data_IF_530221618936
#
_entry.id   IF_530221618936
#
_cell.length_a   1.000
_cell.length_b   1.000
_cell.length_c   1.000
_cell.angle_alpha   90.00
_cell.angle_beta   90.00
_cell.angle_gamma   90.00
#
_symmetry.space_group_name_H-M   'P 1'
#
loop_
_entity.id
_entity.type
_entity.pdbx_description
1 polymer ?
#
# COMPACT_ATOMS: atom_id res chain seq x y z
N UNK A 1 3.45 -50.50 -63.51
CA UNK A 1 2.84 -49.78 -62.61
C UNK A 1 3.66 -49.80 -61.42
N UNK A 2 3.55 -48.44 -60.99
CA UNK A 2 4.98 -47.91 -60.13
C UNK A 2 5.16 -48.26 -58.81
N UNK A 3 5.77 -48.51 -57.68
CA UNK A 3 7.10 -47.91 -57.79
C UNK A 3 8.36 -48.97 -56.83
N UNK A 4 9.52 -48.22 -57.00
CA UNK A 4 10.64 -48.87 -56.68
C UNK A 4 11.49 -49.68 -55.02
N UNK A 5 12.00 -49.94 -55.15
CA UNK A 5 13.52 -49.78 -54.54
C UNK A 5 13.86 -49.05 -53.46
N UNK A 6 14.41 -49.95 -52.27
CA UNK A 6 15.76 -49.53 -51.15
C UNK A 6 16.31 -49.10 -50.84
N UNK A 7 16.68 -48.67 -49.09
CA UNK A 7 18.30 -49.06 -49.26
C UNK A 7 18.07 -48.90 -47.45
N UNK A 8 18.37 -50.09 -47.03
CA UNK A 8 19.38 -50.07 -45.58
C UNK A 8 20.43 -49.32 -45.20
N UNK A 9 21.34 -49.26 -44.29
CA UNK A 9 21.83 -50.59 -43.26
C UNK A 9 22.39 -49.20 -42.08
N UNK A 10 22.63 -49.83 -40.69
CA UNK A 10 23.77 -50.06 -40.12
C UNK A 10 24.36 -48.95 -39.15
N UNK A 11 24.83 -48.75 -37.63
CA UNK A 11 26.04 -49.67 -36.92
C UNK A 11 25.15 -48.58 -35.48
N UNK A 12 25.39 -49.67 -34.40
CA UNK A 12 26.27 -50.25 -33.73
C UNK A 12 27.36 -49.53 -33.17
N UNK A 13 26.45 -49.49 -31.45
CA UNK A 13 27.95 -50.21 -29.99
C UNK A 13 27.42 -50.24 -28.99
N UNK A 14 27.62 -51.62 -28.51
CA UNK A 14 27.08 -51.33 -26.54
C UNK A 14 28.08 -51.00 -26.16
N UNK A 15 27.54 -50.59 -24.79
CA UNK A 15 28.81 -50.71 -23.77
C UNK A 15 28.31 -51.06 -22.94
N UNK A 16 28.37 -52.33 -21.99
CA UNK A 16 27.65 -52.87 -21.34
C UNK A 16 28.58 -52.02 -19.71
N UNK A 17 27.87 -52.12 -18.79
CA UNK A 17 28.35 -51.57 -17.37
C UNK A 17 27.21 -52.18 -15.90
N UNK A 18 27.36 -53.26 -15.60
CA UNK A 18 26.51 -53.80 -14.61
C UNK A 18 27.13 -53.27 -12.83
N UNK A 19 25.93 -53.01 -12.15
CA UNK A 19 25.84 -53.11 -10.68
C UNK A 19 27.23 -51.85 -10.32
N UNK A 20 26.35 -50.94 -10.11
CA UNK A 20 26.94 -50.16 -8.39
C UNK A 20 25.44 -50.00 -7.75
N UNK A 21 24.85 -50.98 -6.60
CA UNK A 21 23.94 -50.89 -5.83
C UNK A 21 24.51 -50.19 -4.90
N UNK A 22 24.54 -48.80 -4.42
CA UNK A 22 24.90 -48.14 -3.26
C UNK A 22 23.46 -47.57 -2.81
N UNK A 23 23.15 -48.70 -1.65
CA UNK A 23 21.65 -48.06 -0.56
C UNK A 23 22.58 -46.96 0.23
N UNK A 24 21.53 -46.14 -0.59
CA UNK A 24 21.43 -44.67 0.89
C UNK A 24 20.16 -45.42 1.70
N UNK A 25 21.16 -45.10 2.40
CA UNK A 25 20.02 -45.54 4.08
C UNK A 25 18.58 -44.39 3.73
N UNK A 26 17.79 -44.63 3.35
CA UNK A 26 16.24 -43.88 3.42
C UNK A 26 16.11 -43.31 4.85
N UNK A 27 16.77 -41.92 5.12
CA UNK A 27 16.22 -41.27 6.51
C UNK A 27 14.62 -40.55 5.98
N UNK A 28 13.35 -41.05 6.75
CA UNK A 28 12.30 -40.46 6.80
C UNK A 28 12.30 -39.19 7.70
N UNK A 29 13.06 -38.29 6.77
CA UNK A 29 12.33 -36.84 7.29
C UNK A 29 11.54 -36.65 6.09
N UNK A 30 10.42 -36.69 6.78
CA UNK A 30 8.91 -35.51 5.84
C UNK A 30 9.65 -34.33 6.12
N UNK A 31 10.41 -33.54 5.12
CA UNK A 31 10.70 -32.38 5.21
C UNK A 31 9.34 -31.71 4.62
N UNK A 32 8.37 -31.33 5.10
CA UNK A 32 7.17 -30.51 5.01
C UNK A 32 7.70 -29.53 4.42
N UNK A 33 8.24 -28.95 2.85
CA UNK A 33 8.29 -27.85 2.41
C UNK A 33 7.49 -26.94 3.00
N UNK A 34 7.60 -26.25 3.83
CA UNK A 34 6.59 -24.89 3.98
C UNK A 34 7.22 -23.98 2.83
N UNK A 35 6.27 -23.74 2.18
CA UNK A 35 6.74 -22.78 1.11
C UNK A 35 5.98 -21.27 1.68
N UNK A 36 7.32 -21.08 2.36
CA UNK A 36 7.13 -19.85 3.09
C UNK A 36 6.63 -18.27 2.71
N UNK A 37 6.27 -18.61 1.15
CA UNK A 37 5.35 -17.64 0.21
C UNK A 37 4.40 -17.47 0.97
N UNK A 38 3.87 -18.41 1.11
CA UNK A 38 2.51 -18.21 1.56
C UNK A 38 2.25 -18.56 3.50
N UNK A 39 3.30 -18.16 3.98
CA UNK A 39 3.28 -17.87 5.58
C UNK A 39 2.66 -16.54 5.66
N UNK A 40 1.38 -16.72 7.05
CA UNK A 40 0.65 -15.21 7.43
C UNK A 40 1.45 -15.09 8.64
N UNK A 41 1.57 -14.08 9.22
CA UNK A 41 1.77 -13.80 10.56
C UNK A 41 0.56 -13.11 11.49
N UNK A 42 0.14 -12.68 12.58
CA UNK A 42 -0.61 -12.37 13.28
C UNK A 42 0.23 -11.01 13.30
N UNK A 43 -1.19 -9.66 13.14
CA UNK A 43 -0.50 -8.57 13.04
C UNK A 43 -0.24 -8.20 14.59
N UNK A 44 0.81 -7.04 14.78
CA UNK A 44 0.92 -6.52 16.12
C UNK A 44 -0.38 -5.92 17.05
N UNK A 45 -1.14 -6.30 18.48
CA UNK A 45 -2.19 -5.58 18.59
C UNK A 45 -2.39 -4.16 18.85
N UNK A 46 -1.36 -3.44 18.82
CA UNK A 46 -1.71 -2.11 18.86
C UNK A 46 -1.46 -1.66 17.31
N UNK A 47 -0.80 -2.01 16.13
CA UNK A 47 -1.26 -2.04 14.88
C UNK A 47 -2.69 -2.08 14.47
N UNK A 48 -2.85 -3.08 14.86
CA UNK A 48 -4.49 -3.21 14.70
C UNK A 48 -5.30 -2.23 15.47
N UNK A 49 -4.82 -2.42 16.82
CA UNK A 49 -5.99 -0.75 17.39
C UNK A 49 -5.76 0.49 16.89
N UNK A 50 -4.29 0.97 16.10
CA UNK A 50 -4.09 1.98 15.61
C UNK A 50 -4.92 1.97 13.92
N UNK A 51 -5.28 0.93 13.10
CA UNK A 51 -5.64 1.12 11.77
C UNK A 51 -7.01 1.83 11.93
N UNK A 52 -7.86 1.91 12.78
CA UNK A 52 -9.29 2.17 12.82
C UNK A 52 -8.67 3.98 13.32
N UNK A 53 -8.17 4.06 13.83
CA UNK A 53 -7.53 5.77 13.88
C UNK A 53 -7.02 6.17 12.25
N UNK A 54 -6.40 5.65 11.59
CA UNK A 54 -5.62 5.26 10.62
C UNK A 54 -6.62 5.97 9.32
N UNK A 55 -7.86 5.00 9.52
CA UNK A 55 -9.04 4.63 8.23
C UNK A 55 -9.58 5.80 8.77
N UNK A 56 -9.65 6.35 9.93
CA UNK A 56 -10.94 7.64 10.17
C UNK A 56 -10.16 9.29 9.92
N UNK A 57 -8.29 8.84 10.23
CA UNK A 57 -7.58 10.24 9.34
C UNK A 57 -8.25 10.46 7.51
N UNK A 58 -8.03 9.24 7.18
CA UNK A 58 -7.98 9.26 5.64
C UNK A 58 -9.24 9.27 5.49
N UNK A 59 -10.93 8.98 6.26
CA UNK A 59 -12.13 9.81 5.71
C UNK A 59 -12.28 10.95 5.67
N UNK A 60 -11.80 11.56 6.97
CA UNK A 60 -11.69 12.78 7.12
C UNK A 60 -11.53 13.77 5.72
N UNK A 61 -10.73 13.24 5.13
CA UNK A 61 -9.94 13.93 3.36
C UNK A 61 -11.93 14.02 2.58
N UNK A 62 -12.47 12.92 2.95
CA UNK A 62 -13.89 13.03 2.14
C UNK A 62 -14.51 14.03 2.67
N UNK A 63 -14.40 14.55 3.54
CA UNK A 63 -15.00 16.25 4.11
C UNK A 63 -15.13 17.42 3.38
N UNK A 64 -13.87 17.32 2.67
CA UNK A 64 -13.33 18.57 1.78
C UNK A 64 -13.62 17.91 0.49
N UNK A 65 -14.36 18.81 -0.09
CA UNK A 65 -15.29 18.35 -1.72
C UNK A 65 -15.42 20.45 -2.46
N UNK A 66 -15.48 20.20 -3.55
CA UNK A 66 -15.55 21.64 -4.48
C UNK A 66 -16.14 22.80 -3.09
N UNK A 67 -17.66 22.74 -2.15
CA UNK A 67 -17.88 23.57 -1.57
C UNK A 67 -17.66 23.42 -0.02
N UNK A 68 -17.22 21.91 0.22
CA UNK A 68 -17.07 21.55 1.69
C UNK A 68 -15.61 21.95 2.21
N UNK A 69 -15.43 21.96 3.46
CA UNK A 69 -14.02 22.31 3.62
C UNK A 69 -14.02 21.94 5.49
N UNK A 70 -12.73 21.40 5.82
CA UNK A 70 -12.51 21.43 7.04
C UNK A 70 -12.10 22.76 7.99
N UNK A 71 -13.18 22.55 8.91
CA UNK A 71 -12.78 24.21 9.95
C UNK A 71 -11.80 24.46 10.64
N UNK A 72 -11.01 25.28 11.07
CA UNK A 72 -10.24 25.62 12.30
C UNK A 72 -10.82 25.43 13.63
N UNK A 73 -10.14 24.79 14.60
CA UNK A 73 -9.03 24.22 14.30
C UNK A 73 -9.01 22.82 13.98
N UNK A 74 -9.85 22.13 13.44
CA UNK A 74 -9.87 20.76 13.00
C UNK A 74 -11.35 19.95 13.05
N UNK A 75 -12.47 20.62 12.50
CA UNK A 75 -14.13 20.70 12.89
C UNK A 75 -14.14 20.08 11.25
N UNK A 76 -15.15 19.09 11.61
CA UNK A 76 -16.16 18.33 10.38
C UNK A 76 -17.14 18.01 10.75
N UNK A 77 -17.49 17.20 9.48
CA UNK A 77 -19.05 16.75 9.64
C UNK A 77 -18.45 15.15 10.29
N UNK A 78 -17.97 14.25 10.62
CA UNK A 78 -16.97 13.38 11.08
C UNK A 78 -16.81 13.53 13.18
N UNK A 79 -16.97 14.38 13.12
CA UNK A 79 -16.65 15.30 14.83
C UNK A 79 -15.28 14.94 14.92
N UNK A 80 -14.95 15.99 14.12
CA UNK A 80 -12.98 15.78 13.87
C UNK A 80 -12.66 16.12 15.22
N UNK A 81 -13.49 17.46 15.90
CA UNK A 81 -12.58 18.35 16.95
C UNK A 81 -13.57 17.40 18.36
N UNK A 82 -13.85 16.45 18.60
CA UNK A 82 -14.01 15.42 19.66
C UNK A 82 -13.56 14.09 19.27
N UNK A 83 -12.68 13.65 18.35
CA UNK A 83 -12.08 12.56 18.59
C UNK A 83 -10.95 13.03 18.25
N UNK A 84 -10.63 13.60 17.83
CA UNK A 84 -9.06 14.66 17.63
C UNK A 84 -9.06 16.31 18.18
N UNK A 85 -9.17 15.77 20.00
CA UNK A 85 -9.40 17.63 20.25
C UNK A 85 -8.12 18.59 20.28
N UNK A 86 -7.13 18.01 19.70
CA UNK A 86 -5.43 18.59 19.72
C UNK A 86 -5.03 18.44 18.80
N UNK A 87 -5.51 18.21 18.03
CA UNK A 87 -5.54 18.65 15.95
C UNK A 87 -5.66 20.07 15.69
N UNK A 88 -4.36 20.07 14.63
CA UNK A 88 -5.00 21.75 14.27
C UNK A 88 -4.43 21.51 12.51
N UNK A 89 -5.38 22.18 11.51
CA UNK A 89 -5.74 22.00 10.01
C UNK A 89 -4.27 23.09 10.08
N UNK A 90 -3.12 22.70 9.31
CA UNK A 90 -2.37 23.06 8.47
C UNK A 90 -2.50 23.83 6.88
N UNK A 91 -3.23 23.11 6.53
CA UNK A 91 -3.63 23.26 5.05
C UNK A 91 -4.93 22.60 4.69
N UNK A 92 -5.64 22.65 3.32
CA UNK A 92 -6.25 21.81 3.12
C UNK A 92 -6.53 22.47 1.54
N UNK A 93 -6.99 21.23 0.72
CA UNK A 93 -6.61 21.24 -0.88
C UNK A 93 -7.64 20.14 -1.14
N UNK A 94 -8.29 20.78 -3.14
CA UNK A 94 -9.23 20.06 -3.22
C UNK A 94 -8.91 20.03 -5.03
N UNK A 95 -8.56 19.28 -5.51
CA UNK A 95 -8.79 18.72 -7.35
C UNK A 95 -9.66 18.08 -7.78
N UNK A 96 -10.51 18.57 -8.78
CA UNK A 96 -11.86 17.77 -9.49
C UNK A 96 -11.56 16.42 -9.97
N UNK A 97 -10.31 16.64 -10.84
CA UNK A 97 -9.74 15.48 -11.53
C UNK A 97 -8.74 14.41 -10.64
N UNK A 98 -8.54 14.79 -9.37
CA UNK A 98 -7.60 14.26 -8.99
C UNK A 98 -7.53 13.86 -7.28
N UNK A 99 -6.35 13.78 -6.58
CA UNK A 99 -6.25 13.76 -5.02
C UNK A 99 -6.94 15.09 -4.09
N UNK A 100 -7.55 14.58 -3.56
CA UNK A 100 -7.92 15.79 -2.58
C UNK A 100 -7.35 15.26 -0.91
N UNK A 101 -7.22 16.46 0.03
CA UNK A 101 -6.49 15.88 1.10
C UNK A 101 -6.34 17.29 2.56
N UNK A 102 -5.80 17.12 3.47
CA UNK A 102 -5.40 18.26 3.92
C UNK A 102 -3.99 17.50 4.81
N UNK A 103 -3.27 18.30 5.16
CA UNK A 103 -1.99 18.71 6.63
C UNK A 103 -2.45 18.92 7.95
N UNK A 104 -2.45 18.85 8.59
CA UNK A 104 -2.91 18.50 9.69
C UNK A 104 -1.89 18.70 11.23
N UNK A 105 -1.40 19.29 12.16
CA UNK A 105 -0.36 19.22 13.12
C UNK A 105 -0.85 18.43 14.88
N UNK A 106 0.04 17.92 15.07
CA UNK A 106 -0.39 17.90 16.60
C UNK A 106 0.94 17.28 17.48
N UNK A 107 0.73 17.99 18.99
CA UNK A 107 2.18 17.53 20.11
C UNK A 107 1.33 16.41 20.58
N UNK A 108 -0.24 15.85 20.60
CA UNK A 108 -0.95 14.75 21.18
C UNK A 108 -0.63 13.54 20.94
N UNK A 109 -1.03 12.55 21.67
CA UNK A 109 -1.27 11.27 21.31
C UNK A 109 -2.79 10.87 20.23
N UNK A 110 -2.76 10.48 19.00
CA UNK A 110 -3.41 10.70 18.37
C UNK A 110 -4.40 9.26 18.48
N UNK A 111 -4.01 7.99 19.13
CA UNK A 111 -4.53 7.09 19.33
C UNK A 111 -4.76 7.18 20.98
N UNK A 112 -4.24 7.55 21.77
CA UNK A 112 -5.03 7.73 23.04
C UNK A 112 -4.89 9.03 23.44
N UNK A 113 -5.84 9.84 23.07
CA UNK A 113 -6.66 11.05 24.03
C UNK A 113 -6.28 11.19 25.52
N UNK A 114 -6.42 10.50 26.15
CA UNK A 114 -6.58 10.40 27.79
C UNK A 114 -5.16 10.56 28.08
N UNK A 115 -4.47 9.94 27.52
CA UNK A 115 -2.95 9.94 27.86
C UNK A 115 -2.23 11.21 27.71
N UNK A 116 -1.91 11.78 28.66
CA UNK A 116 -0.61 13.02 29.02
C UNK A 116 0.85 12.28 28.20
N UNK A 117 1.02 12.23 26.92
CA UNK A 117 1.73 11.91 26.30
C UNK A 117 3.33 12.19 27.64
N UNK A 118 3.86 11.03 27.67
CA UNK A 118 5.50 11.15 28.24
C UNK A 118 6.19 11.67 27.30
N UNK A 119 6.35 13.31 27.06
CA UNK A 119 7.19 13.54 25.74
C UNK A 119 6.06 14.53 24.44
N UNK A 120 6.81 15.21 24.72
CA UNK A 120 6.36 16.39 22.92
C UNK A 120 6.70 15.81 22.18
N UNK A 121 5.77 15.13 21.35
CA UNK A 121 6.30 14.44 19.75
C UNK A 121 4.85 15.23 18.77
N UNK A 122 5.93 16.16 18.10
CA UNK A 122 5.20 16.82 17.21
C UNK A 122 4.80 15.79 15.51
N UNK A 123 3.47 15.40 15.61
CA UNK A 123 2.95 14.61 14.46
C UNK A 123 2.53 15.09 12.95
N UNK A 124 2.95 15.11 12.21
CA UNK A 124 2.47 15.49 11.20
C UNK A 124 1.75 14.97 10.11
N UNK A 125 0.50 14.93 10.22
CA UNK A 125 -0.72 14.09 9.87
C UNK A 125 -1.11 14.70 8.05
N UNK A 126 -0.35 13.56 7.14
CA UNK A 126 -0.66 14.29 5.49
C UNK A 126 -1.64 12.96 5.01
N UNK A 127 -3.18 13.51 5.17
CA UNK A 127 -4.25 12.41 4.46
C UNK A 127 -4.87 12.91 3.07
N UNK A 128 -4.51 11.91 2.09
CA UNK A 128 -5.35 11.56 0.97
C UNK A 128 -6.58 10.73 0.28
N UNK A 129 -7.41 11.30 -0.40
CA UNK A 129 -8.57 10.64 -0.68
C UNK A 129 -8.17 10.74 -2.21
N UNK A 130 -8.76 9.25 -3.19
CA UNK A 130 -9.32 9.43 -3.97
C UNK A 130 -10.49 10.35 -4.64
N UNK A 131 -10.87 10.53 -6.34
CA UNK A 131 -11.57 10.64 -6.68
C UNK A 131 -13.27 9.74 -6.29
N UNK A 132 -14.62 10.79 -6.00
CA UNK A 132 -15.39 10.07 -5.64
C UNK A 132 -15.77 8.94 -6.55
N UNK A 133 -15.80 9.00 -7.88
CA UNK A 133 -15.67 8.23 -8.96
C UNK A 133 -14.91 7.26 -9.57
N UNK A 134 -14.46 6.74 -8.45
CA UNK A 134 -13.04 5.74 -8.47
C UNK A 134 -12.77 5.22 -9.61
N UNK A 135 -14.31 4.06 -10.26
CA UNK A 135 -14.30 2.53 -11.08
C UNK A 135 -14.20 3.88 -12.35
N UNK A 136 -15.24 5.10 -12.65
CA UNK A 136 -14.65 5.56 -13.94
C UNK A 136 -13.17 6.38 -14.25
N UNK A 137 -12.65 6.75 -13.18
CA UNK A 137 -11.22 7.54 -13.30
C UNK A 137 -10.27 6.33 -13.03
N UNK A 138 -10.61 5.05 -12.84
CA UNK A 138 -9.86 3.96 -12.94
C UNK A 138 -9.67 3.70 -13.92
N UNK A 139 -10.78 3.71 -14.79
CA UNK A 139 -11.24 3.23 -16.54
C UNK A 139 -10.74 4.26 -17.29
N UNK A 140 -10.20 5.57 -16.85
CA UNK A 140 -9.84 6.94 -17.59
C UNK A 140 -8.18 6.96 -17.60
N UNK A 141 -7.55 6.20 -16.09
CA UNK A 141 -6.27 5.81 -15.43
C UNK A 141 -5.45 5.50 -17.19
N UNK A 142 -4.53 6.58 -17.46
CA UNK A 142 -3.84 5.84 -19.00
C UNK A 142 -2.90 4.52 -18.08
N UNK A 143 -2.50 3.13 -19.03
CA UNK A 143 -2.29 2.23 -18.21
C UNK A 143 -0.42 1.99 -18.78
N UNK A 144 -0.14 3.25 -19.24
CA UNK A 144 0.79 3.57 -19.74
C UNK A 144 1.86 4.02 -18.48
N UNK A 145 3.37 3.31 -18.37
CA UNK A 145 3.85 3.25 -17.49
C UNK A 145 5.35 4.12 -17.91
N UNK A 146 6.23 5.15 -17.41
CA UNK A 146 6.93 6.21 -17.55
C UNK A 146 8.31 5.60 -16.55
N UNK A 147 9.59 5.92 -16.78
CA UNK A 147 10.43 5.86 -16.40
C UNK A 147 10.33 6.11 -14.78
N UNK A 148 10.81 5.59 -13.78
CA UNK A 148 11.22 6.47 -12.12
C UNK A 148 12.54 6.45 -11.99
N UNK A 149 12.43 7.63 -11.58
CA UNK A 149 13.84 8.06 -11.13
C UNK A 149 13.29 8.92 -9.88
N UNK A 150 14.31 8.66 -8.64
CA UNK A 150 14.70 9.52 -7.19
C UNK A 150 15.50 9.95 -7.15
N UNK A 151 15.88 11.28 -6.59
CA UNK A 151 17.20 11.91 -6.21
C UNK A 151 18.30 11.51 -5.48
N UNK A 152 17.96 10.40 -4.87
CA UNK A 152 19.11 9.72 -4.33
C UNK A 152 20.11 10.14 -3.40
N UNK A 153 19.24 11.14 -2.53
CA UNK A 153 19.87 11.65 -1.77
C UNK A 153 20.20 10.99 -0.17
N UNK A 154 19.15 10.06 -0.18
CA UNK A 154 19.29 9.40 1.25
C UNK A 154 19.19 7.71 1.43
N UNK A 155 18.29 7.39 -0.04
CA UNK A 155 17.96 6.08 -0.47
C UNK A 155 18.48 5.82 -1.76
N UNK A 156 18.94 4.62 -2.15
CA UNK A 156 19.44 4.01 -3.07
C UNK A 156 18.68 4.50 -4.47
N UNK A 157 19.04 4.88 -5.51
CA UNK A 157 18.74 5.13 -7.05
C UNK A 157 17.93 3.28 -7.03
N UNK A 158 16.87 4.09 -7.95
CA UNK A 158 15.87 3.01 -8.12
C UNK A 158 16.51 1.88 -9.16
N UNK A 159 16.82 2.85 -10.06
CA UNK A 159 17.82 2.14 -11.37
C UNK A 159 16.75 2.10 -12.61
N UNK A 160 17.40 2.21 -13.47
CA UNK A 160 16.89 2.58 -15.38
C UNK A 160 15.27 1.71 -15.58
N UNK A 161 15.32 0.34 -15.19
CA UNK A 161 14.34 0.13 -15.39
C UNK A 161 13.34 0.07 -14.48
N UNK A 162 13.26 1.02 -13.30
CA UNK A 162 11.98 1.29 -12.78
C UNK A 162 11.11 1.89 -13.19
N UNK A 163 9.78 1.78 -13.75
CA UNK A 163 8.46 2.25 -14.17
C UNK A 163 7.50 2.33 -13.31
N UNK A 164 7.10 3.61 -13.42
CA UNK A 164 5.63 3.39 -12.69
C UNK A 164 4.54 4.33 -13.59
N UNK A 165 3.72 4.03 -13.03
CA UNK A 165 2.03 4.36 -13.49
C UNK A 165 2.18 6.07 -14.14
N UNK A 166 1.83 6.18 -14.53
CA UNK A 166 2.16 7.62 -15.26
C UNK A 166 1.03 8.78 -14.37
N UNK A 167 -0.21 8.11 -14.85
CA UNK A 167 -1.25 8.87 -14.11
C UNK A 167 -0.86 9.30 -12.49
N UNK A 168 -0.77 8.29 -11.82
CA UNK A 168 -0.45 8.48 -10.61
C UNK A 168 0.57 9.44 -10.07
N UNK A 169 1.99 9.21 -11.20
CA UNK A 169 3.14 9.84 -10.75
C UNK A 169 2.77 11.61 -10.93
N UNK A 170 2.06 11.88 -12.42
CA UNK A 170 1.27 13.47 -12.45
C UNK A 170 0.80 13.73 -11.30
N UNK A 171 -0.31 12.87 -11.04
CA UNK A 171 -0.91 13.49 -10.05
C UNK A 171 -0.38 13.62 -8.08
N UNK A 172 0.87 12.47 -8.48
CA UNK A 172 1.77 12.89 -7.22
C UNK A 172 2.70 14.31 -7.85
N UNK A 173 3.71 14.50 -8.69
CA UNK A 173 4.04 15.74 -9.09
C UNK A 173 3.20 16.68 -8.87
N UNK A 174 2.29 16.80 -9.56
CA UNK A 174 1.29 18.02 -8.66
C UNK A 174 0.57 18.17 -7.54
N UNK A 175 0.63 17.00 -6.71
CA UNK A 175 0.49 17.28 -5.41
C UNK A 175 1.28 17.58 -4.54
N UNK A 176 2.32 17.47 -4.74
CA UNK A 176 3.49 17.29 -3.98
C UNK A 176 4.15 19.16 -4.51
N UNK A 177 4.73 19.50 -5.59
CA UNK A 177 4.22 21.00 -5.71
C UNK A 177 3.49 21.93 -4.96
N UNK A 178 2.14 21.55 -4.29
CA UNK A 178 1.60 22.26 -4.02
C UNK A 178 1.39 21.80 -2.25
N UNK A 179 1.72 20.80 -1.78
CA UNK A 179 1.57 20.38 -0.48
C UNK A 179 3.36 20.62 -0.22
N UNK A 180 4.43 20.64 -0.63
CA UNK A 180 5.58 20.63 0.40
C UNK A 180 6.07 21.21 1.12
N UNK A 181 5.75 22.39 0.72
CA UNK A 181 6.28 23.79 1.34
C UNK A 181 5.67 23.91 2.89
N UNK A 182 4.39 23.44 3.19
CA UNK A 182 3.76 23.05 4.30
C UNK A 182 4.49 21.97 5.52
N UNK A 183 4.46 21.24 4.32
CA UNK A 183 4.95 19.53 4.93
C UNK A 183 6.51 20.45 5.72
N UNK A 184 7.32 21.01 5.01
CA UNK A 184 8.28 21.09 5.81
C UNK A 184 8.79 22.22 6.34
N UNK A 185 7.67 23.15 6.29
CA UNK A 185 7.60 24.24 7.74
C UNK A 185 7.46 23.63 9.08
N UNK A 186 6.38 22.47 8.69
CA UNK A 186 5.83 22.13 10.07
C UNK A 186 7.29 21.01 10.61
N UNK A 187 8.15 20.27 9.89
CA UNK A 187 9.28 19.27 9.99
C UNK A 187 10.53 20.58 10.54
N UNK A 188 10.46 21.32 10.06
CA UNK A 188 11.74 22.11 10.31
C UNK A 188 11.68 22.98 11.71
N UNK A 189 9.94 23.19 11.89
CA UNK A 189 9.62 23.92 13.24
C UNK A 189 10.21 22.50 14.64
N UNK A 190 9.53 21.05 14.55
CA UNK A 190 10.04 20.13 14.90
C UNK A 190 11.81 20.39 15.15
N UNK A 191 12.53 20.12 14.28
CA UNK A 191 13.94 20.33 14.06
C UNK A 191 14.36 21.33 14.81
N UNK A 192 13.95 22.82 14.32
CA UNK A 192 14.28 24.12 15.00
C UNK A 192 14.16 24.09 16.72
N UNK A 193 12.78 23.32 17.25
CA UNK A 193 12.71 23.13 18.50
C UNK A 193 13.27 21.91 19.39
N UNK A 194 14.02 21.28 18.61
CA UNK A 194 14.74 20.25 19.46
C UNK A 194 13.78 19.17 19.81
N UNK A 195 12.50 18.97 18.78
CA UNK A 195 11.02 18.13 19.31
C UNK A 195 11.33 16.83 18.54
N UNK A 196 10.87 16.04 18.99
CA UNK A 196 10.80 14.61 18.09
C UNK A 196 9.28 14.82 17.30
N UNK A 197 9.95 14.03 16.22
CA UNK A 197 9.26 14.32 15.11
C UNK A 197 8.31 12.72 14.71
N UNK A 198 7.02 12.63 14.17
CA UNK A 198 6.57 11.59 13.31
C UNK A 198 5.92 12.00 12.03
N UNK A 199 5.79 12.20 10.82
CA UNK A 199 5.54 12.14 9.57
C UNK A 199 4.52 11.09 9.27
N UNK A 200 3.18 11.27 9.39
CA UNK A 200 2.16 10.28 8.92
C UNK A 200 1.49 10.62 7.65
N UNK A 201 1.95 9.67 7.06
CA UNK A 201 1.29 9.94 5.81
C UNK A 201 0.01 8.37 5.04
N UNK A 202 -0.94 9.38 4.59
CA UNK A 202 -2.63 8.76 5.03
C UNK A 202 -3.10 8.61 3.53
N UNK A 203 -3.07 7.26 3.08
CA UNK A 203 -4.03 7.55 1.57
C UNK A 203 -4.93 6.77 1.42
N UNK A 204 -5.91 6.48 0.88
CA UNK A 204 -7.19 5.81 0.36
C UNK A 204 -7.27 5.30 -1.21
N UNK A 205 -7.94 4.79 -1.61
CA UNK A 205 -8.14 4.64 -3.52
C UNK A 205 -6.95 4.82 -4.14
N UNK A 206 -7.07 5.91 -5.28
CA UNK A 206 -5.88 7.19 -5.84
C UNK A 206 -5.27 7.70 -4.90
N UNK A 207 -5.53 8.19 -3.76
CA UNK A 207 -4.53 9.10 -2.84
C UNK A 207 -3.76 7.90 -2.14
N UNK A 208 -4.24 6.38 -1.87
CA UNK A 208 -2.92 6.16 -1.77
C UNK A 208 -1.72 5.84 -2.62
N UNK A 209 -2.33 5.42 -3.57
CA UNK A 209 -0.57 5.57 -5.08
C UNK A 209 -0.03 7.20 -4.50
N UNK A 210 -0.62 8.21 -4.42
CA UNK A 210 0.21 9.51 -4.11
C UNK A 210 0.79 9.71 -2.82
N UNK A 211 -0.12 9.04 -1.79
CA UNK A 211 0.54 8.98 -0.45
C UNK A 211 1.86 7.92 -0.60
N UNK A 212 2.12 6.79 -1.26
CA UNK A 212 3.07 6.13 -1.34
C UNK A 212 4.32 7.06 -2.13
N UNK A 213 3.94 6.91 -3.17
CA UNK A 213 4.84 8.48 -3.67
C UNK A 213 5.46 9.47 -3.49
N UNK A 214 4.84 10.04 -2.56
CA UNK A 214 4.95 11.20 -1.15
C UNK A 214 6.03 10.67 -0.06
N UNK A 215 5.68 9.22 0.41
CA UNK A 215 6.64 8.39 1.28
C UNK A 215 8.13 8.42 0.83
N UNK A 216 7.84 7.33 -0.38
CA UNK A 216 9.41 7.84 -1.06
C UNK A 216 10.19 8.94 -0.87
N UNK A 217 9.36 10.03 -1.82
CA UNK A 217 10.11 11.22 -1.68
C UNK A 217 10.44 11.63 -0.13
N UNK A 218 10.08 11.50 0.77
CA UNK A 218 10.21 12.49 1.93
C UNK A 218 11.07 11.22 2.61
N UNK A 219 11.19 9.70 2.33
CA UNK A 219 12.58 8.92 2.32
C UNK A 219 13.46 9.36 2.42
N UNK A 220 13.63 9.70 0.83
CA UNK A 220 14.87 10.26 -0.02
C UNK A 220 15.30 11.44 0.48
N UNK A 221 14.62 12.37 0.71
CA UNK A 221 14.89 13.90 2.03
C UNK A 221 15.20 13.45 2.85
N UNK A 222 15.65 11.92 3.74
CA UNK A 222 16.29 11.64 4.81
C UNK A 222 15.38 11.81 6.08
N UNK A 223 14.04 11.72 5.85
CA UNK A 223 13.10 11.46 6.96
C UNK A 223 12.16 9.82 6.94
N UNK A 224 13.09 9.92 8.18
CA UNK A 224 13.05 8.35 8.97
C UNK A 224 12.24 7.68 9.53
N UNK A 225 11.52 9.18 10.87
CA UNK A 225 10.61 8.59 11.72
C UNK A 225 9.12 9.06 10.26
N UNK A 226 8.69 7.94 9.94
CA UNK A 226 7.73 8.36 9.08
C UNK A 226 6.70 7.05 9.23
N UNK A 227 5.36 7.25 9.43
CA UNK A 227 4.42 6.08 9.37
C UNK A 227 3.87 6.67 7.50
N UNK A 228 3.61 5.92 6.70
CA UNK A 228 3.08 5.11 5.82
C UNK A 228 1.79 4.69 5.63
N UNK A 229 0.33 4.44 5.56
CA UNK A 229 -0.38 3.82 5.79
C UNK A 229 -1.24 4.08 4.47
N UNK A 230 -1.33 3.35 3.69
CA UNK A 230 -2.50 3.21 2.64
C UNK A 230 -3.84 2.47 2.71
N UNK A 231 -4.59 2.42 2.35
CA UNK A 231 -6.26 1.50 2.42
C UNK A 231 -6.75 1.37 1.21
N UNK A 232 -6.74 0.28 0.34
CA UNK A 232 -7.23 0.08 -0.77
C UNK A 232 -6.20 0.79 -1.95
N UNK A 233 -4.91 0.41 -2.12
CA UNK A 233 -4.45 1.16 -3.07
C UNK A 233 -4.36 0.33 -3.84
N UNK A 234 -4.36 1.00 -5.39
CA UNK A 234 -3.59 0.32 -6.81
C UNK A 234 -2.47 -0.22 -6.58
N UNK A 235 -2.00 -0.89 -8.10
CA UNK A 235 -0.65 -1.32 -8.69
C UNK A 235 -0.40 -0.21 -8.78
N UNK A 236 0.99 0.25 -9.03
CA UNK A 236 1.93 1.63 -8.81
C UNK A 236 2.67 1.31 -10.45
N UNK A 237 3.25 0.30 -10.39
CA UNK A 237 4.89 0.16 -11.47
C UNK A 237 5.12 -1.32 -12.01
N UNK A 238 6.31 -1.56 -12.46
CA UNK A 238 6.77 -2.77 -12.89
C UNK A 238 7.79 -3.34 -11.45
N UNK A 239 8.24 -4.53 -11.69
CA UNK A 239 8.87 -5.34 -10.44
C UNK A 239 10.00 -4.36 -9.82
N UNK A 240 10.98 -4.08 -10.20
CA UNK A 240 12.03 -3.25 -10.08
C UNK A 240 11.51 -2.00 -9.23
N UNK A 241 10.17 -1.40 -9.28
CA UNK A 241 9.74 -0.13 -9.01
C UNK A 241 9.26 -0.25 -7.75
N UNK A 242 8.15 -1.72 -7.35
CA UNK A 242 7.42 -2.23 -6.81
C UNK A 242 8.86 -2.99 -5.54
N UNK A 243 9.47 -3.78 -5.62
CA UNK A 243 10.90 -4.23 -5.15
C UNK A 243 11.46 -3.23 -4.72
N UNK A 244 12.43 -2.36 -5.23
CA UNK A 244 12.95 -1.36 -4.38
C UNK A 244 12.27 -0.36 -3.39
N UNK A 245 10.57 -0.16 -3.88
CA UNK A 245 10.20 0.93 -2.64
C UNK A 245 10.22 0.31 -1.49
N UNK A 246 9.61 -1.51 -1.52
CA UNK A 246 9.45 -2.12 -0.47
C UNK A 246 10.95 -2.33 0.69
N UNK A 247 11.92 -2.47 -0.12
CA UNK A 247 13.41 -2.05 0.31
C UNK A 247 13.37 -1.23 1.18
N UNK A 248 12.97 0.66 0.18
CA UNK A 248 13.56 1.71 1.02
C UNK A 248 12.64 1.84 2.12
N UNK A 249 10.88 1.22 2.24
CA UNK A 249 10.38 1.51 2.94
C UNK A 249 10.28 0.63 4.11
N UNK A 250 11.34 -0.77 4.01
CA UNK A 250 11.49 -1.66 5.16
C UNK A 250 10.35 -2.56 5.26
N UNK A 251 9.69 -2.75 4.20
CA UNK A 251 8.26 -3.81 3.85
C UNK A 251 8.71 -5.28 4.75
N UNK A 252 10.34 -5.73 4.55
CA UNK A 252 10.69 -7.03 5.41
C UNK A 252 10.49 -6.98 6.98
N UNK A 253 10.66 -5.67 7.31
CA UNK A 253 10.41 -5.92 8.78
C UNK A 253 9.09 -6.20 9.44
N UNK A 254 8.75 -6.48 10.59
CA UNK A 254 7.54 -6.59 10.80
C UNK A 254 7.32 -5.44 11.23
N UNK A 255 5.69 -5.00 11.30
CA UNK A 255 4.65 -3.66 11.47
C UNK A 255 5.36 -3.71 12.96
N UNK A 256 5.24 -3.10 14.09
CA UNK A 256 5.39 -2.43 14.79
C UNK A 256 5.51 -0.59 15.17
N UNK A 257 4.46 -0.23 15.74
CA UNK A 257 4.11 0.96 16.18
C UNK A 257 5.63 1.86 17.06
N UNK A 258 6.09 3.11 16.60
CA UNK A 258 7.02 3.76 16.95
C UNK A 258 8.59 3.18 16.81
N UNK A 259 8.41 2.46 16.11
CA UNK A 259 9.22 1.20 15.69
C UNK A 259 9.99 2.04 13.75
N UNK A 260 9.37 2.74 13.59
CA UNK A 260 9.75 3.11 11.99
C UNK A 260 10.42 2.34 10.94
N UNK A 261 11.08 1.35 11.41
CA UNK A 261 11.73 0.17 10.85
C UNK A 261 10.92 -0.40 9.61
N UNK A 262 9.68 -0.76 9.58
CA UNK A 262 8.64 -0.75 8.50
C UNK A 262 7.72 0.71 8.82
N UNK A 263 7.84 1.26 7.73
CA UNK A 263 7.38 2.69 7.22
C UNK A 263 6.08 2.26 6.43
N UNK A 264 6.29 1.56 5.69
CA UNK A 264 4.68 1.33 4.65
C UNK A 264 3.93 0.60 5.65
N UNK A 265 2.70 0.24 5.52
CA UNK A 265 1.58 -0.60 5.83
C UNK A 265 0.40 -0.46 4.51
N UNK A 266 0.37 -1.22 3.63
CA UNK A 266 -0.53 -1.41 2.43
C UNK A 266 -1.67 -2.80 2.94
N UNK A 267 -2.50 -1.44 3.77
CA UNK A 267 -3.81 -2.54 4.14
C UNK A 267 -4.76 -2.68 2.74
N UNK A 268 -4.87 -3.77 2.81
CA UNK A 268 -5.86 -4.55 1.75
C UNK A 268 -7.10 -5.62 1.86
N UNK A 269 -8.31 -5.03 1.36
CA UNK A 269 -9.68 -5.89 1.67
C UNK A 269 -9.62 -6.69 0.53
N UNK A 270 -10.50 -8.23 1.54
CA UNK A 270 -10.86 -9.28 0.43
C UNK A 270 -11.35 -8.79 -0.25
N UNK A 271 -11.69 -9.24 -1.72
CA UNK A 271 -12.08 -9.56 -2.67
C UNK A 271 -11.91 -7.63 -3.37
N UNK A 272 -10.72 -6.94 -2.73
CA UNK A 272 -11.09 -5.53 -3.42
C UNK A 272 -10.21 -5.85 -4.65
N UNK A 273 -11.06 -5.59 -5.89
CA UNK A 273 -10.49 -5.56 -6.77
C UNK A 273 -9.56 -4.53 -7.36
N UNK A 274 -9.53 -2.74 -6.31
CA UNK A 274 -9.20 -1.94 -6.53
C UNK A 274 -7.23 -2.07 -6.88
N UNK A 275 -7.03 -3.17 -5.56
CA UNK A 275 -6.02 -3.28 -4.91
C UNK A 275 -4.77 -4.49 -5.90
N UNK A 276 -5.38 -5.03 -6.92
CA UNK A 276 -5.25 -6.00 -8.31
C UNK A 276 -4.78 -5.20 -9.54
N UNK A 277 -5.70 -3.86 -9.86
CA UNK A 277 -5.30 -3.81 -11.09
C UNK A 277 -4.68 -1.74 -10.82
N UNK A 278 -3.78 -1.69 -11.88
CA UNK A 278 -4.41 -1.79 -13.60
C UNK A 278 -3.90 -3.75 -13.48
N UNK A 279 -3.85 -3.57 -14.72
CA UNK A 279 -3.76 -4.85 -15.38
C UNK A 279 -3.92 -4.97 -16.96
N UNK A 280 -2.58 -4.48 -17.30
CA UNK A 280 -2.12 -3.90 -18.80
C UNK A 280 -2.42 -5.63 -19.91
N UNK A 281 -2.99 -5.91 -20.75
CA UNK A 281 -3.34 -7.33 -21.76
C UNK A 281 -1.52 -7.30 -22.65
N UNK A 282 -0.98 -6.56 -22.36
CA UNK A 282 0.47 -6.54 -22.75
C UNK A 282 1.41 -6.65 -21.87
N UNK A 283 1.99 -8.13 -22.35
CA UNK A 283 2.66 -8.53 -20.88
C UNK A 283 3.78 -8.30 -20.66
N UNK A 284 4.20 -7.34 -21.72
CA UNK A 284 5.45 -6.65 -21.05
C UNK A 284 5.61 -5.48 -20.24
N UNK A 285 4.11 -5.11 -20.28
CA UNK A 285 4.29 -3.49 -19.18
C UNK A 285 3.05 -4.27 -18.04
N UNK A 286 3.39 -5.23 -17.40
CA UNK A 286 3.07 -6.08 -15.88
C UNK A 286 2.97 -5.20 -14.63
N UNK A 287 1.84 -4.89 -14.30
CA UNK A 287 1.79 -4.39 -12.82
C UNK A 287 1.97 -5.30 -11.65
N UNK A 288 2.89 -4.87 -10.98
CA UNK A 288 3.44 -6.29 -9.57
C UNK A 288 2.81 -5.34 -8.48
N UNK A 289 2.07 -6.79 -7.91
CA UNK A 289 1.74 -7.03 -6.36
C UNK A 289 2.72 -6.46 -5.55
N UNK A 290 2.46 -5.53 -4.66
CA UNK A 290 3.29 -5.11 -3.52
C UNK A 290 3.71 -6.10 -2.41
N UNK A 291 4.42 -6.47 -1.82
CA UNK A 291 5.00 -7.32 -0.71
C UNK A 291 4.30 -6.58 0.47
N UNK A 292 4.32 -6.65 1.80
CA UNK A 292 3.91 -6.31 3.18
C UNK A 292 2.70 -5.88 2.99
N UNK A 293 1.23 -6.79 2.93
CA UNK A 293 0.38 -6.90 2.95
C UNK A 293 -0.45 -7.20 4.30
N UNK A 294 -1.22 -6.00 4.88
CA UNK A 294 -1.85 -6.41 5.75
C UNK A 294 -3.58 -6.51 5.19
N UNK A 295 -3.59 -7.87 5.38
CA UNK A 295 -4.67 -8.30 4.23
C UNK A 295 -6.12 -8.43 5.59
N UNK A 296 -6.87 -7.82 5.02
CA UNK A 296 -8.67 -7.91 6.19
C UNK A 296 -9.26 -8.78 5.27
N UNK A 297 -9.40 -10.05 6.39
CA UNK A 297 -10.37 -11.18 5.76
C UNK A 297 -11.37 -11.13 6.19
N UNK A 298 -12.38 -10.04 5.78
CA UNK A 298 -13.58 -9.95 6.73
C UNK A 298 -14.69 -10.10 5.46
N UNK A 299 -15.93 -9.29 5.61
CA UNK A 299 -17.29 -9.45 4.74
C UNK A 299 -16.71 -8.15 4.35
N UNK A 300 -17.35 -7.80 3.25
CA UNK A 300 -18.31 -6.35 2.48
C UNK A 300 -18.28 -5.37 3.45
N UNK A 301 -19.54 -6.14 4.81
CA UNK A 301 -19.87 -5.60 5.72
C UNK A 301 -19.42 -4.96 6.98
N UNK A 302 -18.40 -5.70 6.93
CA UNK A 302 -17.96 -5.38 8.35
C UNK A 302 -17.07 -4.57 8.33
N UNK A 303 -17.31 -3.38 9.11
CA UNK A 303 -16.61 -2.42 9.41
C UNK A 303 -15.63 -2.61 10.74
N UNK A 304 -15.55 -3.24 11.33
CA UNK A 304 -14.98 -3.58 12.44
C UNK A 304 -14.61 -5.23 12.55
N UNK A 305 -13.44 -5.40 11.63
CA UNK A 305 -12.67 -7.12 11.77
C UNK A 305 -12.12 -7.56 12.73
N UNK A 306 -11.91 -8.62 13.21
CA UNK A 306 -11.69 -8.61 14.57
C UNK A 306 -10.13 -8.94 14.51
N UNK A 307 -9.13 -8.96 15.28
CA UNK A 307 -8.08 -9.38 15.28
C UNK A 307 -7.24 -10.61 14.43
N UNK A 308 -8.17 -11.34 14.32
CA UNK A 308 -8.05 -12.56 14.20
C UNK A 308 -7.95 -12.92 12.47
N UNK A 309 -8.61 -11.85 12.12
CA UNK A 309 -9.32 -11.71 10.70
C UNK A 309 -8.60 -10.69 10.15
N UNK A 310 -7.41 -9.86 10.44
CA UNK A 310 -6.56 -9.26 10.28
C UNK A 310 -4.90 -9.70 10.16
N UNK A 311 -4.37 -9.78 9.42
CA UNK A 311 -3.13 -10.70 8.75
C UNK A 311 -1.87 -9.73 8.35
N UNK A 312 -0.46 -9.86 8.20
CA UNK A 312 0.38 -10.00 8.08
C UNK A 312 0.85 -11.31 6.96
N UNK A 313 0.81 -10.69 5.04
CA UNK A 313 1.58 -11.19 4.38
C UNK A 313 2.57 -10.76 3.68
N UNK A 314 3.56 -11.35 3.76
CA UNK A 314 4.94 -10.39 3.51
C UNK A 314 4.99 -10.46 1.96
N UNK A 315 4.58 -11.39 1.14
CA UNK A 315 4.67 -11.56 -0.20
C UNK A 315 3.32 -11.66 -1.30
N UNK A 316 3.48 -10.30 -2.27
CA UNK A 316 2.33 -10.47 -2.37
C UNK A 316 1.39 -11.49 -3.63
N UNK A 317 2.43 -12.33 -3.45
CA UNK A 317 1.87 -13.69 -4.64
C UNK A 317 1.40 -14.74 -3.64
N UNK A 318 1.14 -14.05 -1.71
CA UNK A 318 0.66 -15.32 -1.09
C UNK A 318 -1.00 -15.70 -0.96
N UNK A 319 -1.22 -16.97 -1.73
CA UNK A 319 -2.02 -17.76 -1.51
C UNK A 319 -3.32 -17.89 -0.46
N UNK A 320 -2.57 -17.11 0.87
CA UNK A 320 -3.68 -16.97 1.87
C UNK A 320 -4.15 -15.67 1.89
N UNK A 321 -3.88 -14.93 1.29
CA UNK A 321 -4.30 -13.37 0.98
C UNK A 321 -4.67 -13.01 -0.20
N UNK A 322 -4.79 -11.64 -1.47
CA UNK A 322 -5.28 -10.93 -2.34
C UNK A 322 -5.00 -12.23 -3.43
N UNK A 323 -3.49 -12.54 -3.41
CA UNK A 323 -3.71 -13.51 -4.35
C UNK A 323 -4.67 -14.72 -4.90
N UNK A 324 -5.35 -15.17 -3.95
CA UNK A 324 -6.15 -15.94 -4.07
C UNK A 324 -7.15 -15.57 -4.50
N UNK A 325 -7.97 -14.09 -4.18
CA UNK A 325 -9.25 -13.47 -4.32
C UNK A 325 -9.62 -13.44 -5.41
N UNK A 326 -9.16 -13.78 -6.67
CA UNK A 326 -9.36 -13.55 -7.82
C UNK A 326 -8.80 -14.53 -8.68
N UNK A 327 -9.51 -16.03 -8.54
CA UNK A 327 -8.85 -17.08 -9.52
C UNK A 327 -9.76 -16.73 -10.90
N UNK A 328 -8.96 -17.49 -11.66
CA UNK A 328 -9.29 -17.82 -13.10
C UNK A 328 -10.60 -18.43 -13.09
N UNK A 329 -11.50 -17.77 -13.66
CA UNK A 329 -13.04 -18.12 -13.97
C UNK A 329 -14.63 -17.85 -12.56
N UNK A 330 -13.81 -17.59 -11.42
CA UNK A 330 -14.81 -16.77 -10.83
C UNK A 330 -15.78 -15.93 -11.20
N UNK A 331 -17.28 -16.05 -11.06
CA UNK A 331 -17.92 -14.72 -11.56
C UNK A 331 -18.62 -14.81 -10.38
N UNK A 332 -17.73 -14.13 -9.43
CA UNK A 332 -19.10 -13.58 -8.12
C UNK A 332 -19.61 -12.57 -8.36
N UNK A 333 -20.53 -12.29 -7.89
CA UNK A 333 -20.95 -10.47 -7.85
C UNK A 333 -20.86 -9.66 -6.73
N UNK A 334 -19.87 -9.14 -6.66
CA UNK A 334 -18.92 -8.44 -5.64
C UNK A 334 -19.46 -7.19 -5.64
N UNK A 335 -19.71 -6.28 -4.47
CA UNK A 335 -20.14 -4.83 -4.43
C UNK A 335 -18.87 -4.56 -4.38
N UNK A 336 -17.95 -4.32 -5.65
CA UNK A 336 -16.66 -4.16 -5.61
C UNK A 336 -16.21 -2.86 -4.68
N UNK A 337 -17.60 -2.30 -5.36
CA UNK A 337 -17.48 -0.43 -4.42
C UNK A 337 -17.64 -0.10 -2.88
N UNK A 338 -18.45 -1.53 -2.28
CA UNK A 338 -18.71 -1.75 -1.06
C UNK A 338 -17.51 -2.19 -0.38
N UNK A 339 -16.71 -3.08 -1.21
CA UNK A 339 -15.87 -3.77 -0.46
C UNK A 339 -14.55 -2.57 -0.38
N UNK A 340 -14.62 -1.71 -1.69
CA UNK A 340 -13.36 -0.93 -1.61
C UNK A 340 -13.52 0.50 -0.53
N UNK A 341 -14.42 0.98 -0.52
CA UNK A 341 -14.94 1.13 0.32
C UNK A 341 -15.18 1.00 1.84
N UNK A 342 -14.64 0.19 2.48
CA UNK A 342 -14.97 -0.67 3.90
C UNK A 342 -13.42 -1.14 4.40
N UNK A 343 -12.95 -0.48 4.98
CA UNK A 343 -11.75 -0.70 5.82
C UNK A 343 -11.45 -0.06 7.30
N UNK A 344 -11.68 -1.05 8.22
CA UNK A 344 -12.25 -0.56 9.46
C UNK A 344 -13.67 0.34 9.93
N UNK A 345 -14.06 0.87 8.67
CA UNK A 345 -15.15 2.42 8.78
C UNK A 345 -15.47 1.85 7.33
N UNK A 346 -16.43 2.48 6.66
CA UNK A 346 -17.20 2.94 5.66
C UNK A 346 -16.43 4.42 5.17
N UNK A 347 -15.82 3.99 4.20
CA UNK A 347 -14.90 5.73 3.71
C UNK A 347 -15.82 6.37 2.89
N UNK A 348 -15.42 7.26 2.66
CA UNK A 348 -16.34 8.35 1.28
C UNK A 348 -17.58 8.88 1.41
N UNK A 349 -18.29 9.05 2.80
CA UNK A 349 -19.91 9.25 3.40
C UNK A 349 -19.56 10.36 3.54
N UNK A 350 -18.31 11.39 4.22
CA UNK A 350 -18.42 12.55 4.61
C UNK A 350 -18.52 13.28 3.51
N UNK A 351 -19.31 14.34 3.40
CA UNK A 351 -19.97 16.01 2.92
C UNK A 351 -20.69 15.22 1.76
N UNK A 352 -21.71 14.17 1.83
CA UNK A 352 -22.61 13.29 0.92
C UNK A 352 -23.97 13.47 1.34
N UNK A 353 -23.88 14.02 2.47
CA UNK A 353 -25.15 14.06 3.21
C UNK A 353 -24.93 15.59 4.21
N UNK A 354 -25.64 16.89 3.12
CA UNK A 354 -25.48 18.09 3.37
C UNK A 354 -26.63 18.25 3.00
#
# INVERSE_FOLDING_TARGET
MEVWYMLFPLLLHLCILAKSVTLYPITDDNLVIIDSRNSIRSIDSEIYSNLYTYAHLIDISYCISEINRIGEPFDCNLNCEKRFPNVSLVYQFYFDDSVTGYIATTHSNIFNYNETASGSKKTVIVSLRGTRSIFDTMADLKLDMIPYTNNGVKVPLCGHNCKVHRGFFDYYTRTLSLIHPYIIQELRSAEEDDEDYELLILGHSLGGSVAYLLGLYYADLGYDKMTLVTMGQPLLGNQEFVEWGDEVLGSRFEAKHNDFKRKFLRVIHKDDVVTTIPKDPNIFNHYYQFDNQIYLNSSEDDTRPMLSEVVDCLYGTNNQCIAKDFPLFAFARHNYLRIHITYFRRMGLCGLLG
#
